data_IF_573306155444
#
_entry.id   IF_573306155444
#
_cell.length_a   1.000
_cell.length_b   1.000
_cell.length_c   1.000
_cell.angle_alpha   90.00
_cell.angle_beta   90.00
_cell.angle_gamma   90.00
#
_symmetry.space_group_name_H-M   'P 1'
#
loop_
_entity.id
_entity.type
_entity.pdbx_description
1 polymer ?
#
# COMPACT_ATOMS: atom_id res chain seq x y z
N UNK A 1 -1.06 1.94 -12.37
CA UNK A 1 -0.58 1.60 -13.58
C UNK A 1 -1.24 0.62 -14.78
N UNK A 2 -1.65 1.10 -15.74
CA UNK A 2 -2.17 -0.16 -16.68
C UNK A 2 -1.56 -1.32 -17.14
N UNK A 3 -1.77 -2.33 -16.99
CA UNK A 3 -1.47 -3.73 -17.24
C UNK A 3 -1.08 -3.79 -18.92
N UNK A 4 0.17 -3.82 -19.38
CA UNK A 4 0.30 -4.39 -20.32
C UNK A 4 0.07 -3.57 -21.58
N UNK A 5 -0.73 -4.51 -23.07
CA UNK A 5 -0.97 -3.64 -24.01
C UNK A 5 -1.88 -2.60 -23.99
N UNK A 6 -2.39 -1.93 -22.22
CA UNK A 6 -2.89 -0.91 -22.31
C UNK A 6 -2.46 -0.04 -21.62
N UNK A 7 -1.18 0.10 -21.67
CA UNK A 7 0.07 1.55 -21.60
C UNK A 7 0.25 2.25 -22.43
N UNK A 8 -0.74 1.29 -23.49
CA UNK A 8 -0.08 2.07 -24.69
C UNK A 8 -1.58 2.75 -25.63
N UNK A 9 -2.05 3.91 -25.87
CA UNK A 9 -3.08 4.42 -26.80
C UNK A 9 -3.16 3.55 -27.81
N UNK A 10 -4.30 3.07 -28.42
CA UNK A 10 -4.39 3.08 -29.96
C UNK A 10 -3.18 3.64 -30.97
N UNK A 11 -2.44 4.62 -30.37
CA UNK A 11 -1.75 5.25 -31.37
C UNK A 11 -0.43 4.36 -31.38
N UNK A 12 0.21 3.50 -29.93
CA UNK A 12 1.13 2.77 -30.12
C UNK A 12 2.07 3.68 -28.84
N UNK A 13 1.36 4.92 -28.46
CA UNK A 13 2.23 5.85 -27.17
C UNK A 13 1.48 5.12 -26.06
N UNK A 14 3.05 5.67 -25.48
CA UNK A 14 3.01 6.00 -23.67
C UNK A 14 1.84 6.91 -23.07
N UNK A 15 0.66 6.41 -22.13
CA UNK A 15 -0.03 7.18 -21.89
C UNK A 15 0.49 7.70 -20.22
N UNK A 16 0.51 8.99 -20.02
CA UNK A 16 1.24 9.49 -19.10
C UNK A 16 0.38 10.07 -18.16
N UNK A 17 0.64 10.17 -16.76
CA UNK A 17 -0.82 10.38 -15.64
C UNK A 17 -0.55 11.96 -15.84
N UNK A 18 -1.60 12.85 -16.01
CA UNK A 18 -1.56 14.51 -15.72
C UNK A 18 -1.76 14.92 -14.31
N UNK A 19 -0.96 16.00 -13.67
CA UNK A 19 -0.99 16.08 -12.67
C UNK A 19 -2.37 16.69 -12.07
N UNK A 20 -3.23 16.98 -12.76
CA UNK A 20 -4.34 17.39 -12.57
C UNK A 20 -5.51 16.15 -12.44
N UNK A 21 -5.25 14.95 -13.21
CA UNK A 21 -5.77 13.69 -13.23
C UNK A 21 -5.54 13.47 -11.86
N UNK A 22 -4.29 13.27 -11.36
CA UNK A 22 -3.80 12.66 -10.07
C UNK A 22 -4.36 13.52 -8.85
N UNK A 23 -4.13 14.84 -9.32
CA UNK A 23 -5.17 15.84 -8.23
C UNK A 23 -6.26 14.95 -7.64
N UNK A 24 -7.64 15.40 -8.67
CA UNK A 24 -9.15 14.73 -8.47
C UNK A 24 -8.97 13.63 -8.25
N UNK A 25 -8.12 12.26 -8.47
CA UNK A 25 -8.00 10.91 -8.40
C UNK A 25 -7.94 10.96 -6.89
N UNK A 26 -6.58 11.52 -6.12
CA UNK A 26 -6.53 11.70 -4.71
C UNK A 26 -7.43 12.29 -4.07
N UNK A 27 -8.09 13.64 -4.78
CA UNK A 27 -8.96 14.30 -3.94
C UNK A 27 -10.27 13.38 -3.16
N UNK A 28 -10.87 12.33 -4.41
CA UNK A 28 -11.70 11.46 -4.36
C UNK A 28 -12.17 10.26 -3.87
N UNK A 29 -10.85 9.80 -4.08
CA UNK A 29 -10.33 8.45 -3.38
C UNK A 29 -9.81 8.35 -1.54
N UNK A 30 -9.03 9.61 -1.65
CA UNK A 30 -8.48 9.89 -0.05
C UNK A 30 -7.22 8.78 -0.08
N UNK A 31 -6.97 7.74 -1.33
CA UNK A 31 -5.53 7.30 -0.79
C UNK A 31 -4.26 7.77 -0.40
N UNK A 32 -3.69 6.69 0.45
CA UNK A 32 -2.19 7.23 0.56
C UNK A 32 -0.68 7.20 0.05
N UNK A 33 -1.36 6.23 -1.18
CA UNK A 33 0.15 6.48 -2.13
C UNK A 33 -0.76 6.37 -3.53
N UNK A 34 -0.26 6.95 -4.37
CA UNK A 34 -0.68 6.78 -6.03
C UNK A 34 0.56 6.00 -6.88
N UNK A 35 0.04 5.51 -7.21
CA UNK A 35 1.21 4.70 -8.80
C UNK A 35 0.37 5.63 -10.07
N UNK A 36 2.15 6.28 -10.85
CA UNK A 36 2.03 7.26 -12.15
C UNK A 36 2.55 6.45 -13.10
N UNK A 37 2.06 6.87 -13.85
CA UNK A 37 2.86 6.08 -15.35
C UNK A 37 3.28 7.80 -15.76
N UNK A 38 4.99 7.52 -15.75
CA UNK A 38 5.82 8.59 -16.26
C UNK A 38 6.83 7.69 -17.32
N UNK A 39 6.60 7.22 -18.05
CA UNK A 39 7.34 6.28 -18.97
C UNK A 39 7.58 5.10 -18.98
N UNK A 40 7.67 4.22 -17.66
CA UNK A 40 7.54 2.78 -17.40
C UNK A 40 6.56 1.99 -17.79
N UNK A 41 6.97 0.76 -18.53
CA UNK A 41 6.04 0.12 -19.20
C UNK A 41 6.31 -1.37 -18.30
N UNK A 42 5.07 -2.27 -17.96
CA UNK A 42 5.31 -3.39 -17.79
C UNK A 42 5.90 -4.52 -18.45
N UNK A 43 6.84 -5.28 -17.56
CA UNK A 43 7.22 -6.67 -18.71
C UNK A 43 8.61 -6.13 -18.85
N UNK A 44 8.75 -7.19 -19.79
CA UNK A 44 10.54 -7.28 -20.77
C UNK A 44 10.65 -6.38 -21.72
N UNK A 45 11.48 -4.85 -21.30
CA UNK A 45 11.57 -4.02 -21.98
C UNK A 45 12.45 -4.28 -23.34
N UNK A 46 12.19 -4.07 -24.78
CA UNK A 46 13.11 -4.60 -25.17
C UNK A 46 14.10 -3.60 -25.61
N UNK A 47 14.41 -2.45 -25.19
CA UNK A 47 15.20 -1.32 -25.12
C UNK A 47 15.46 -0.39 -23.53
N UNK A 48 16.45 -0.74 -23.33
CA UNK A 48 16.84 0.09 -22.03
C UNK A 48 16.89 1.68 -21.68
N UNK A 49 16.51 2.28 -23.09
CA UNK A 49 16.62 3.51 -22.97
C UNK A 49 14.80 4.40 -23.00
N UNK A 50 14.30 3.75 -21.93
CA UNK A 50 13.11 4.27 -21.57
C UNK A 50 13.07 5.87 -21.41
N UNK A 51 12.66 6.85 -22.36
CA UNK A 51 12.09 7.75 -21.80
C UNK A 51 11.50 8.19 -20.58
N UNK A 52 11.41 8.25 -19.18
CA UNK A 52 11.19 8.90 -18.44
C UNK A 52 11.28 10.39 -17.95
N UNK A 53 9.59 10.70 -17.32
CA UNK A 53 9.24 12.62 -17.66
C UNK A 53 9.84 12.40 -15.97
N UNK A 54 10.66 12.71 -15.56
CA UNK A 54 11.14 13.47 -14.26
C UNK A 54 10.43 14.46 -13.92
N UNK A 55 10.22 15.53 -15.00
CA UNK A 55 9.73 16.86 -14.90
C UNK A 55 8.54 16.67 -14.07
N UNK A 56 7.46 15.67 -15.00
CA UNK A 56 6.25 15.25 -14.77
C UNK A 56 6.12 14.33 -13.43
N UNK A 57 7.04 14.00 -13.26
CA UNK A 57 6.55 12.41 -11.57
C UNK A 57 7.31 14.48 -10.74
N UNK A 58 8.44 14.91 -11.01
CA UNK A 58 8.70 16.20 -9.57
C UNK A 58 6.87 17.31 -9.37
N UNK A 59 6.60 17.54 -10.79
CA UNK A 59 5.19 18.58 -10.42
C UNK A 59 4.09 17.72 -9.83
N UNK A 60 3.80 16.17 -10.17
CA UNK A 60 2.77 15.22 -9.52
C UNK A 60 2.99 15.24 -8.55
N UNK A 61 3.98 15.36 -7.52
CA UNK A 61 5.16 14.67 -6.30
C UNK A 61 4.78 16.32 -5.34
N UNK A 62 4.76 17.35 -6.09
CA UNK A 62 4.72 18.80 -5.64
C UNK A 62 3.88 19.28 -5.16
N UNK A 63 3.01 18.75 -6.60
CA UNK A 63 1.27 19.52 -6.07
C UNK A 63 0.49 18.12 -5.19
N UNK A 64 0.75 16.80 -5.31
CA UNK A 64 0.17 16.28 -4.23
C UNK A 64 0.50 15.76 -2.83
N UNK A 65 1.57 16.12 -2.72
CA UNK A 65 2.30 16.08 -1.54
C UNK A 65 2.07 14.21 -0.78
N UNK A 66 1.57 13.48 -1.37
CA UNK A 66 1.48 12.22 -0.77
C UNK A 66 2.51 11.38 -1.62
N UNK A 67 3.60 10.15 -1.44
CA UNK A 67 4.50 9.23 -1.69
C UNK A 67 3.67 9.14 -2.90
N UNK A 68 4.72 8.73 -3.86
CA UNK A 68 4.76 8.20 -5.17
C UNK A 68 5.00 6.43 -5.68
N UNK A 69 4.30 5.78 -6.12
CA UNK A 69 4.45 4.31 -6.83
C UNK A 69 4.87 4.58 -8.31
N UNK A 70 6.24 3.72 -8.31
CA UNK A 70 6.23 3.28 -9.25
C UNK A 70 6.34 1.76 -9.63
N UNK A 71 5.27 1.60 -10.92
CA UNK A 71 5.18 0.35 -11.44
C UNK A 71 6.26 0.20 -12.89
N UNK A 72 6.72 -1.23 -13.26
CA UNK A 72 6.88 -1.31 -14.30
C UNK A 72 9.04 -0.36 -13.70
N UNK A 73 9.34 -1.37 -12.78
CA UNK A 73 10.29 -0.81 -12.21
C UNK A 73 11.48 -1.91 -12.62
N UNK A 74 11.49 -2.85 -13.28
CA UNK A 74 12.63 -3.65 -13.87
C UNK A 74 13.33 -3.34 -14.31
N UNK A 75 14.64 -3.57 -14.73
CA UNK A 75 15.63 -3.00 -15.50
C UNK A 75 15.75 -1.78 -15.75
N UNK A 76 15.69 -1.08 -15.31
CA UNK A 76 15.93 0.57 -15.29
C UNK A 76 17.70 0.26 -15.09
N UNK A 77 17.87 1.89 -15.41
CA UNK A 77 19.14 1.99 -14.98
C UNK A 77 19.72 2.83 -13.46
N UNK A 78 21.22 2.56 -12.77
CA UNK A 78 20.84 3.35 -11.47
C UNK A 78 20.71 4.54 -11.48
N UNK A 79 21.11 5.62 -12.35
CA UNK A 79 21.06 7.02 -12.95
C UNK A 79 19.22 7.15 -12.41
N UNK A 80 18.70 6.02 -13.29
CA UNK A 80 17.04 6.53 -13.99
C UNK A 80 15.95 6.01 -11.75
N UNK A 81 16.83 5.31 -11.25
CA UNK A 81 16.42 5.08 -10.11
C UNK A 81 16.57 5.96 -9.32
N UNK A 82 17.79 6.76 -9.02
CA UNK A 82 18.11 7.57 -8.29
C UNK A 82 17.01 9.15 -8.55
N UNK A 83 17.22 9.67 -9.67
CA UNK A 83 15.86 10.04 -10.41
C UNK A 83 14.93 10.23 -10.32
N UNK A 84 14.35 9.01 -10.06
CA UNK A 84 13.11 8.54 -9.45
C UNK A 84 12.81 9.07 -8.36
N UNK A 85 13.66 8.43 -7.34
CA UNK A 85 13.60 8.69 -5.95
C UNK A 85 13.79 9.70 -5.57
N UNK A 86 14.73 10.90 -6.00
CA UNK A 86 14.52 12.19 -5.74
C UNK A 86 13.56 12.82 -5.98
N UNK A 87 12.24 12.92 -7.32
CA UNK A 87 11.65 13.24 -7.37
C UNK A 87 10.27 12.87 -6.43
N UNK A 88 9.92 11.88 -5.91
CA UNK A 88 9.07 11.72 -4.70
C UNK A 88 8.46 10.38 -4.91
N UNK A 89 9.23 9.37 -5.48
CA UNK A 89 9.12 7.83 -5.58
C UNK A 89 9.44 7.39 -4.33
N UNK A 90 9.22 6.86 -3.45
CA UNK A 90 8.90 6.35 -2.34
C UNK A 90 8.62 4.29 -2.23
N UNK A 91 8.02 3.97 -3.51
CA UNK A 91 8.03 2.71 -3.75
C UNK A 91 8.25 2.23 -5.33
N UNK A 92 8.86 1.27 -5.08
CA UNK A 92 8.75 0.54 -6.01
C UNK A 92 9.15 -1.07 -6.35
N UNK A 93 7.86 -1.22 -7.56
CA UNK A 93 6.81 -2.68 -8.04
C UNK A 93 8.51 -3.36 -8.76
N UNK A 94 9.25 -4.28 -8.20
CA UNK A 94 10.24 -5.35 -9.47
C UNK A 94 9.51 -6.63 -9.07
N UNK A 95 9.04 -7.20 -10.52
CA UNK A 95 8.79 -8.11 -10.67
C UNK A 95 9.84 -8.95 -11.86
N UNK A 96 9.57 -8.33 -13.31
CA UNK A 96 9.77 -9.19 -14.35
C UNK A 96 11.25 -9.95 -13.83
N UNK A 97 12.49 -8.96 -13.52
CA UNK A 97 13.83 -9.64 -13.70
C UNK A 97 14.28 -10.30 -12.28
N UNK A 98 12.87 -10.62 -11.10
CA UNK A 98 13.41 -11.25 -10.29
C UNK A 98 12.24 -12.86 -11.09
N UNK A 99 11.51 -12.57 -11.68
CA UNK A 99 11.31 -13.59 -12.75
C UNK A 99 12.20 -14.43 -13.05
N UNK A 100 12.83 -13.58 -14.18
CA UNK A 100 13.31 -13.87 -15.03
C UNK A 100 15.03 -14.83 -14.33
N UNK A 101 15.41 -14.29 -13.02
CA UNK A 101 16.45 -15.06 -12.34
C UNK A 101 15.95 -16.47 -11.75
N UNK A 102 15.04 -16.28 -11.03
CA UNK A 102 14.35 -17.68 -11.07
C UNK A 102 14.39 -18.55 -11.69
N UNK A 103 13.82 -17.77 -13.17
CA UNK A 103 13.62 -18.86 -14.06
C UNK A 103 15.12 -19.28 -14.87
N UNK A 104 16.23 -18.86 -14.72
CA UNK A 104 17.67 -19.27 -15.49
C UNK A 104 18.07 -20.51 -14.11
N UNK A 105 17.50 -20.12 -12.75
CA UNK A 105 18.26 -21.15 -11.98
C UNK A 105 17.69 -22.44 -12.03
N UNK A 106 16.15 -22.20 -12.12
CA UNK A 106 15.55 -23.48 -12.66
C UNK A 106 15.82 -24.01 -14.04
N UNK A 107 15.75 -23.44 -15.40
CA UNK A 107 15.89 -23.99 -16.56
C UNK A 107 17.64 -25.06 -16.11
N UNK A 108 18.55 -24.00 -15.45
CA UNK A 108 19.92 -24.80 -15.33
C UNK A 108 19.81 -25.89 -14.26
N UNK A 109 19.07 -26.30 -13.28
CA UNK A 109 18.84 -27.19 -12.23
C UNK A 109 17.99 -28.31 -12.79
N UNK A 110 17.12 -27.98 -14.49
CA UNK A 110 16.51 -29.21 -15.01
C UNK A 110 17.52 -29.47 -16.06
N UNK A 111 18.60 -28.69 -16.39
CA UNK A 111 19.52 -29.73 -17.27
C UNK A 111 20.81 -30.45 -16.81
N UNK A 112 20.93 -29.80 -15.36
CA UNK A 112 21.67 -30.59 -14.82
C UNK A 112 21.55 -32.14 -14.75
N UNK A 113 20.01 -32.72 -14.44
CA UNK A 113 19.45 -34.18 -14.70
C UNK A 113 18.25 -34.28 -15.23
N UNK A 114 17.97 -35.31 -15.82
CA UNK A 114 16.81 -35.86 -15.98
C UNK A 114 16.03 -36.65 -15.01
N UNK A 115 16.08 -36.46 -13.42
CA UNK A 115 15.52 -37.20 -12.69
C UNK A 115 15.47 -36.21 -11.56
N UNK A 116 15.67 -34.61 -11.85
CA UNK A 116 15.34 -33.74 -11.12
C UNK A 116 14.11 -33.39 -10.93
N UNK A 117 13.05 -33.52 -9.48
CA UNK A 117 11.91 -33.22 -9.00
C UNK A 117 11.48 -32.11 -9.06
N UNK A 118 10.56 -31.94 -8.63
CA UNK A 118 10.13 -30.38 -8.18
C UNK A 118 11.28 -29.08 -7.65
N UNK A 119 11.11 -29.82 -6.41
CA UNK A 119 12.14 -29.33 -5.17
C UNK A 119 13.43 -29.20 -5.72
N UNK A 120 14.08 -30.03 -6.63
CA UNK A 120 15.55 -29.97 -6.78
C UNK A 120 15.63 -29.20 -7.57
N UNK A 121 14.73 -28.96 -9.00
CA UNK A 121 14.59 -27.75 -9.98
C UNK A 121 14.70 -26.19 -8.90
N UNK A 122 14.39 -26.29 -7.86
CA UNK A 122 14.07 -24.45 -7.01
C UNK A 122 15.26 -24.75 -6.22
N UNK A 123 16.45 -25.41 -6.35
CA UNK A 123 17.56 -25.28 -5.77
C UNK A 123 18.28 -24.20 -5.91
N UNK A 124 18.92 -23.21 -5.01
CA UNK A 124 19.38 -22.27 -5.26
C UNK A 124 18.60 -20.79 -5.49
N UNK A 125 17.15 -21.18 -5.70
CA UNK A 125 16.30 -19.83 -6.45
C UNK A 125 16.41 -18.68 -5.23
N UNK A 126 15.50 -19.11 -4.18
CA UNK A 126 15.96 -18.55 -2.89
C UNK A 126 17.06 -17.53 -2.80
N UNK A 127 18.14 -17.83 -2.64
CA UNK A 127 19.51 -17.61 -2.44
C UNK A 127 20.18 -16.61 -3.37
N UNK A 128 19.84 -16.86 -4.86
CA UNK A 128 19.63 -15.75 -5.95
C UNK A 128 18.88 -14.61 -6.27
N UNK A 129 17.40 -14.66 -5.70
CA UNK A 129 16.95 -13.85 -5.64
C UNK A 129 16.83 -12.56 -4.20
N UNK A 130 17.82 -13.41 -3.24
CA UNK A 130 18.13 -12.65 -2.03
C UNK A 130 19.19 -11.67 -2.26
N UNK A 131 20.20 -12.25 -3.32
CA UNK A 131 21.45 -11.16 -3.65
C UNK A 131 20.88 -10.39 -4.30
N UNK A 132 19.42 -10.53 -5.78
CA UNK A 132 19.25 -9.41 -6.37
C UNK A 132 18.47 -8.10 -5.19
N UNK A 133 17.80 -8.91 -4.27
CA UNK A 133 16.91 -8.20 -3.68
C UNK A 133 18.58 -7.30 -3.09
N UNK A 134 18.87 -7.67 -2.41
CA UNK A 134 20.10 -6.40 -1.60
C UNK A 134 20.79 -5.99 -2.28
N UNK A 135 21.18 -5.85 -3.59
CA UNK A 135 21.33 -4.77 -4.75
C UNK A 135 20.28 -4.02 -4.75
N UNK A 136 19.23 -4.16 -5.08
CA UNK A 136 17.73 -3.16 -5.35
C UNK A 136 17.98 -2.78 -4.13
N UNK A 137 18.08 -3.19 -2.84
CA UNK A 137 18.28 -2.30 -1.30
C UNK A 137 19.52 -1.10 -1.43
N UNK A 138 20.14 -1.60 -1.87
CA UNK A 138 21.52 -0.87 -1.74
C UNK A 138 21.33 0.41 -2.92
N UNK A 139 21.03 -0.23 -4.05
CA UNK A 139 20.73 0.81 -5.16
C UNK A 139 19.52 2.00 -5.36
N UNK A 140 18.28 1.89 -4.17
CA UNK A 140 17.47 2.47 -3.71
C UNK A 140 17.46 3.17 -2.49
N UNK A 141 18.91 2.85 -1.55
CA UNK A 141 18.56 3.89 -0.66
C UNK A 141 17.78 3.22 0.59
N UNK A 142 17.37 1.91 0.75
CA UNK A 142 16.82 1.70 1.80
C UNK A 142 17.95 0.69 2.46
N UNK A 143 19.10 0.25 2.16
CA UNK A 143 19.80 -0.66 2.80
C UNK A 143 20.55 -0.25 4.00
N UNK A 144 20.31 -0.63 5.34
CA UNK A 144 20.84 -0.20 6.78
C UNK A 144 19.78 0.55 7.59
N UNK A 145 18.80 1.01 6.73
CA UNK A 145 17.31 1.88 7.35
C UNK A 145 16.94 1.36 8.60
N UNK A 146 16.99 0.22 8.49
CA UNK A 146 16.30 -0.82 9.49
C UNK A 146 16.00 0.05 10.65
N UNK A 147 17.12 0.07 11.15
CA UNK A 147 17.24 1.01 12.61
C UNK A 147 16.21 1.86 12.68
N UNK A 148 16.17 2.98 11.66
CA UNK A 148 15.21 4.51 11.70
C UNK A 148 13.75 3.60 11.34
N UNK A 149 13.48 2.85 10.65
CA UNK A 149 12.19 2.48 10.64
C UNK A 149 11.70 1.86 11.87
N UNK A 150 12.44 1.05 12.37
CA UNK A 150 11.98 0.86 13.85
C UNK A 150 12.09 1.97 14.89
N UNK A 151 12.46 2.71 14.93
CA UNK A 151 12.48 3.92 15.44
C UNK A 151 11.29 4.63 15.30
N UNK A 152 11.05 4.97 13.76
CA UNK A 152 10.18 5.66 13.59
C UNK A 152 8.35 4.76 13.45
N UNK A 153 8.88 3.58 12.89
CA UNK A 153 7.76 2.89 12.73
C UNK A 153 7.16 1.74 14.21
N UNK A 154 6.78 2.81 15.17
CA UNK A 154 5.95 1.95 15.87
C UNK A 154 5.05 0.66 15.58
N UNK A 155 5.61 -0.40 15.70
CA UNK A 155 4.55 -1.48 15.53
C UNK A 155 2.80 -1.14 15.78
N UNK A 156 2.37 -1.41 14.77
CA UNK A 156 0.88 -1.35 14.73
C UNK A 156 0.25 -1.95 15.41
N UNK A 157 0.15 -1.02 16.79
CA UNK A 157 -0.63 -1.75 17.81
C UNK A 157 -1.69 -0.92 18.07
N UNK A 158 -2.64 -1.73 17.02
CA UNK A 158 -4.56 -1.34 17.46
C UNK A 158 -4.43 -1.27 18.59
N UNK A 159 -5.24 0.26 19.15
CA UNK A 159 -5.67 0.61 20.19
C UNK A 159 -7.26 0.09 19.97
N UNK A 160 -7.91 -0.21 21.05
CA UNK A 160 -9.35 -0.47 21.33
C UNK A 160 -9.85 0.63 22.30
N UNK A 161 -10.92 1.58 22.38
CA UNK A 161 -11.88 2.02 22.65
C UNK A 161 -12.91 1.59 23.43
N UNK A 162 -13.42 1.48 24.72
CA UNK A 162 -14.96 0.75 24.91
C UNK A 162 -15.23 1.73 25.53
N UNK A 163 -16.74 1.73 25.12
CA UNK A 163 -17.33 2.77 25.36
C UNK A 163 -18.68 1.72 26.16
N UNK A 164 -18.76 2.10 27.90
CA UNK A 164 -20.17 1.10 27.95
C UNK A 164 -21.12 2.16 28.75
N UNK A 165 -22.21 2.03 28.29
CA UNK A 165 -23.14 3.04 28.64
C UNK A 165 -24.78 2.63 28.98
N UNK A 166 -25.61 3.47 29.09
CA UNK A 166 -26.87 2.92 28.76
C UNK A 166 -27.62 3.87 27.80
N UNK A 167 -28.57 2.83 27.18
CA UNK A 167 -29.64 3.48 26.49
C UNK A 167 -31.00 4.12 27.28
N UNK A 168 -31.22 5.35 26.84
CA UNK A 168 -32.50 5.80 27.78
C UNK A 168 -33.92 5.04 26.81
N UNK A 169 -35.16 4.82 27.70
CA UNK A 169 -35.89 4.06 27.09
C UNK A 169 -36.66 4.40 25.81
N UNK A 170 -36.10 5.61 25.24
CA UNK A 170 -37.10 6.43 24.31
C UNK A 170 -36.50 5.99 23.17
N UNK A 171 -35.58 5.62 23.15
CA UNK A 171 -34.37 5.07 21.74
C UNK A 171 -34.54 3.72 21.68
N UNK A 172 -34.67 2.68 22.65
CA UNK A 172 -34.87 1.23 22.26
C UNK A 172 -35.48 0.66 21.30
N UNK A 173 -36.91 1.18 20.78
CA UNK A 173 -37.74 0.86 19.84
C UNK A 173 -36.59 0.97 18.04
N UNK A 174 -35.88 1.88 18.27
CA UNK A 174 -35.14 2.54 17.08
C UNK A 174 -33.50 2.13 17.40
N UNK A 175 -33.31 1.59 18.84
CA UNK A 175 -31.87 1.16 18.73
C UNK A 175 -30.65 0.47 17.43
N UNK A 176 -31.52 -0.54 16.98
CA UNK A 176 -30.71 -0.96 16.03
C UNK A 176 -30.36 -0.42 14.62
N UNK A 177 -31.73 0.58 14.52
CA UNK A 177 -30.98 1.42 13.18
C UNK A 177 -30.37 2.48 13.59
N UNK A 178 -30.67 2.83 14.79
CA UNK A 178 -29.30 3.96 15.46
C UNK A 178 -27.98 3.94 15.47
N UNK A 179 -27.94 2.46 15.92
CA UNK A 179 -26.65 1.77 16.24
C UNK A 179 -25.64 1.38 14.86
N UNK A 180 -26.75 0.89 13.98
CA UNK A 180 -25.96 0.59 12.62
C UNK A 180 -25.32 2.06 11.60
N UNK A 181 -26.43 3.05 11.91
CA UNK A 181 -26.24 4.37 11.61
C UNK A 181 -24.77 5.09 12.33
N UNK A 182 -24.96 4.58 13.73
CA UNK A 182 -23.43 5.28 14.87
C UNK A 182 -22.29 4.43 13.90
N UNK A 183 -22.65 3.23 13.40
CA UNK A 183 -21.36 2.20 13.12
C UNK A 183 -20.61 2.73 11.91
N UNK A 184 -21.99 3.19 11.17
CA UNK A 184 -21.57 3.29 9.65
C UNK A 184 -20.57 4.84 9.87
N UNK A 185 -21.33 5.76 10.72
CA UNK A 185 -20.83 7.27 10.49
C UNK A 185 -19.24 7.19 11.21
N UNK A 186 -19.14 5.80 12.12
CA UNK A 186 -17.90 6.54 13.59
C UNK A 186 -16.68 5.83 12.24
N UNK A 187 -17.36 4.61 11.17
CA UNK A 187 -16.41 3.85 10.03
C UNK A 187 -15.59 4.96 9.26
N UNK A 188 -16.12 5.82 8.56
CA UNK A 188 -15.59 7.36 7.84
C UNK A 188 -14.92 8.24 8.56
N UNK A 189 -14.61 7.84 10.09
CA UNK A 189 -13.62 8.74 10.30
C UNK A 189 -11.89 7.98 10.28
N UNK A 190 -11.19 8.83 10.02
CA UNK A 190 -9.88 8.17 9.17
C UNK A 190 -9.18 7.61 10.96
N UNK A 191 -8.70 6.22 10.69
CA UNK A 191 -7.67 5.47 11.61
C UNK A 191 -8.82 4.94 11.98
N UNK A 192 -9.84 4.96 12.24
CA UNK A 192 -11.17 3.74 12.96
C UNK A 192 -10.97 2.27 12.03
N UNK A 193 -10.76 1.22 12.57
CA UNK A 193 -10.46 0.16 11.84
C UNK A 193 -11.51 -0.91 11.91
N UNK A 194 -12.35 -0.77 12.91
CA UNK A 194 -13.93 -2.33 13.05
C UNK A 194 -14.25 -1.25 14.47
N UNK A 195 -15.58 -1.14 14.33
CA UNK A 195 -16.96 -0.42 14.97
C UNK A 195 -17.63 -1.77 15.40
N UNK A 196 -17.91 -2.14 16.54
CA UNK A 196 -18.81 -3.57 17.66
C UNK A 196 -19.38 -2.79 18.55
N UNK A 197 -20.69 -2.86 18.12
CA UNK A 197 -21.73 -3.01 19.67
C UNK A 197 -21.98 -4.23 19.96
N UNK A 198 -22.91 -4.05 21.22
CA UNK A 198 -23.55 -5.51 21.83
C UNK A 198 -24.30 -4.92 23.08
N UNK A 199 -25.22 -6.10 23.18
CA UNK A 199 -25.59 -5.35 24.53
C UNK A 199 -25.26 -6.76 25.57
N UNK A 200 -25.72 -5.84 26.98
CA UNK A 200 -25.17 -7.53 28.00
C UNK A 200 -25.97 -8.53 27.95
N UNK A 201 -25.42 -9.88 28.39
CA UNK A 201 -26.19 -11.00 28.10
C UNK A 201 -27.13 -11.56 29.45
N UNK A 202 -26.60 -10.97 30.37
CA UNK A 202 -26.90 -11.16 31.87
C UNK A 202 -27.82 -10.03 32.39
N UNK A 203 -28.79 -9.81 32.99
CA UNK A 203 -29.29 -9.21 34.11
C UNK A 203 -28.92 -9.10 35.23
N UNK A 204 -28.50 -8.00 36.09
CA UNK A 204 -28.65 -6.63 35.47
C UNK A 204 -27.27 -5.92 36.06
N UNK A 205 -26.54 -5.54 34.64
CA UNK A 205 -25.39 -4.68 35.37
C UNK A 205 -25.56 -3.35 35.65
N UNK A 206 -24.96 -2.15 36.03
CA UNK A 206 -25.43 -0.99 35.71
C UNK A 206 -25.51 -0.57 34.38
N UNK A 207 -24.49 -0.94 33.47
CA UNK A 207 -25.02 -1.15 32.13
C UNK A 207 -25.56 -1.94 30.98
N UNK A 208 -25.86 -1.58 30.23
CA UNK A 208 -26.49 -2.21 29.29
C UNK A 208 -25.54 -2.74 28.09
N UNK A 209 -25.27 -1.85 27.47
CA UNK A 209 -24.71 -1.44 25.74
C UNK A 209 -23.13 -1.13 26.17
N UNK A 210 -22.16 -2.07 25.22
CA UNK A 210 -21.14 -1.67 25.32
C UNK A 210 -20.63 -1.69 23.71
N UNK A 211 -20.02 -0.59 23.59
CA UNK A 211 -19.03 -0.07 22.05
C UNK A 211 -17.52 -0.70 22.00
N UNK A 212 -16.80 -1.04 21.13
CA UNK A 212 -15.41 -1.15 20.86
C UNK A 212 -15.30 -1.04 19.46
N UNK A 213 -14.31 0.13 19.59
CA UNK A 213 -13.88 0.93 18.55
C UNK A 213 -12.43 0.46 18.36
N UNK A 214 -12.32 -0.29 17.32
CA UNK A 214 -10.72 -0.40 16.93
C UNK A 214 -10.33 0.67 16.25
N UNK A 215 -8.96 0.90 16.96
CA UNK A 215 -7.99 2.20 16.04
C UNK A 215 -6.84 2.20 15.58
N UNK A 216 -6.26 2.49 14.36
CA UNK A 216 -5.38 1.95 13.85
C UNK A 216 -4.05 2.06 14.48
N UNK A 217 -4.04 3.05 15.78
CA UNK A 217 -3.03 3.31 16.50
C UNK A 217 -3.51 4.30 17.46
N UNK A 218 -2.72 4.78 18.77
CA UNK A 218 -2.63 5.45 19.83
C UNK A 218 -2.71 6.94 19.66
N UNK A 219 -1.91 7.25 18.49
CA UNK A 219 -2.23 8.92 17.99
C UNK A 219 -3.02 9.54 17.40
N UNK A 220 -3.97 7.93 16.90
CA UNK A 220 -4.93 8.78 15.93
C UNK A 220 -6.54 8.76 17.08
N UNK A 221 -6.26 8.87 18.32
CA UNK A 221 -7.12 8.77 19.48
C UNK A 221 -7.68 10.31 19.70
N UNK A 222 -6.98 11.83 19.18
CA UNK A 222 -7.10 12.67 19.50
C UNK A 222 -7.78 13.55 18.27
N UNK A 223 -7.66 12.29 17.33
CA UNK A 223 -8.48 12.98 15.57
C UNK A 223 -9.29 12.94 16.14
N UNK A 224 -9.53 11.26 16.03
CA UNK A 224 -10.24 10.33 16.41
C UNK A 224 -11.87 11.13 17.27
N UNK A 225 -11.45 11.53 18.15
CA UNK A 225 -12.29 12.09 19.44
C UNK A 225 -12.62 13.54 19.01
N UNK A 226 -11.73 14.34 18.36
CA UNK A 226 -12.37 16.02 17.62
C UNK A 226 -12.92 15.94 16.42
N UNK A 227 -12.67 14.87 16.04
CA UNK A 227 -13.66 14.30 14.31
C UNK A 227 -15.23 14.97 14.85
N UNK A 228 -15.64 15.70 14.09
CA UNK A 228 -17.25 15.98 14.30
C UNK A 228 -18.41 14.79 14.08
N UNK A 229 -17.91 13.93 13.32
CA UNK A 229 -19.31 12.45 13.37
C UNK A 229 -18.47 11.98 14.86
N UNK A 230 -17.92 12.38 16.06
CA UNK A 230 -17.24 11.43 17.18
C UNK A 230 -18.51 11.80 18.40
N UNK A 231 -19.12 13.13 17.99
CA UNK A 231 -19.64 13.60 18.82
C UNK A 231 -21.47 13.35 17.89
#
# INVERSE_FOLDING_TARGET
>A
GVEGENAINNLGEVVYTSSEEAKVYVERTKIDFLAVSVGTIHGRQPNRSTKLDFKRLKRINDELGIPLVLHGGSGLVEEQYHKLILNGVAKINCYTELSDIAAVVIRSNSQKSNKNGYIESLHGVKESLQEQIKLYMHLWGSAGRAAEVLIQCRPWQSVEQIIICNVESRYLQQFDTLTEQARKTLMTIPGVRQVFSGWALTEPGQYRLCWRIQLAHADVINSYQSHPHYN
#
